data_IF_796394468172
#
_entry.id   IF_796394468172
#
_cell.length_a   1.000
_cell.length_b   1.000
_cell.length_c   1.000
_cell.angle_alpha   90.00
_cell.angle_beta   90.00
_cell.angle_gamma   90.00
#
_symmetry.space_group_name_H-M   'P 1'
#
loop_
_entity.id
_entity.type
_entity.pdbx_description
1 polymer ?
#
# COMPACT_ATOMS: atom_id res chain seq x y z
N UNK A 1 -20.10 40.16 -25.76
CA UNK A 1 -19.10 40.34 -24.79
C UNK A 1 -19.79 39.98 -23.16
N UNK A 2 -20.72 40.72 -22.94
CA UNK A 2 -21.72 40.56 -21.71
C UNK A 2 -22.28 38.97 -21.61
N UNK A 3 -22.68 38.60 -21.92
CA UNK A 3 -23.74 37.63 -22.85
C UNK A 3 -22.66 35.97 -22.74
N UNK A 4 -21.56 36.29 -23.55
CA UNK A 4 -20.37 35.52 -23.82
C UNK A 4 -19.81 34.84 -22.53
N UNK A 5 -19.76 35.95 -21.03
CA UNK A 5 -19.41 34.99 -19.94
C UNK A 5 -20.20 34.57 -19.32
N UNK A 6 -21.41 34.99 -19.30
CA UNK A 6 -22.34 34.31 -18.31
C UNK A 6 -22.47 33.09 -18.76
N UNK A 7 -22.57 32.98 -20.41
CA UNK A 7 -22.48 31.18 -21.05
C UNK A 7 -21.19 30.54 -20.44
N UNK A 8 -20.03 30.98 -20.36
CA UNK A 8 -18.86 30.48 -19.85
C UNK A 8 -18.67 30.01 -18.17
N UNK A 9 -19.34 30.76 -17.43
CA UNK A 9 -19.75 30.49 -16.09
C UNK A 9 -20.74 29.47 -15.76
N UNK A 10 -21.67 29.16 -16.75
CA UNK A 10 -22.82 28.16 -16.42
C UNK A 10 -22.01 26.98 -17.08
N UNK A 11 -20.91 26.60 -17.75
CA UNK A 11 -20.14 25.93 -18.46
C UNK A 11 -19.06 25.37 -17.66
N UNK A 12 -18.84 25.90 -16.40
CA UNK A 12 -17.99 25.73 -14.99
C UNK A 12 -18.30 24.67 -14.73
N UNK A 13 -18.37 23.66 -15.04
CA UNK A 13 -18.78 21.79 -14.39
C UNK A 13 -17.61 21.78 -13.62
N UNK A 14 -17.97 21.31 -12.04
CA UNK A 14 -17.20 20.93 -11.00
C UNK A 14 -15.92 20.26 -11.45
N UNK A 15 -15.01 21.15 -11.12
CA UNK A 15 -13.65 20.89 -11.28
C UNK A 15 -13.47 19.66 -10.37
N UNK A 16 -13.69 17.87 -11.06
CA UNK A 16 -12.75 17.08 -10.60
C UNK A 16 -11.30 17.09 -10.49
N UNK A 17 -10.63 18.01 -9.63
CA UNK A 17 -9.43 18.09 -9.30
C UNK A 17 -9.12 16.96 -7.73
N UNK A 18 -10.47 16.22 -7.31
CA UNK A 18 -10.21 16.02 -5.92
C UNK A 18 -9.66 14.51 -6.27
N UNK A 19 -8.28 14.22 -6.19
CA UNK A 19 -7.49 12.97 -5.99
C UNK A 19 -8.29 12.20 -4.92
N UNK A 20 -9.18 11.45 -4.23
CA UNK A 20 -9.38 10.57 -3.28
C UNK A 20 -8.52 9.40 -3.05
N UNK A 21 -7.11 9.11 -3.69
CA UNK A 21 -6.08 8.47 -3.62
C UNK A 21 -5.83 7.53 -2.06
N UNK A 22 -5.98 8.61 -1.13
CA UNK A 22 -5.66 8.90 0.16
C UNK A 22 -7.01 8.84 1.11
N UNK A 23 -7.79 8.39 0.86
CA UNK A 23 -9.54 8.38 1.59
C UNK A 23 -9.38 7.27 2.73
N UNK A 24 -8.79 6.22 2.15
CA UNK A 24 -8.85 4.92 3.38
C UNK A 24 -7.57 4.82 4.17
N UNK A 25 -7.72 4.47 4.90
CA UNK A 25 -6.71 4.29 5.64
C UNK A 25 -6.46 3.21 6.46
N UNK A 26 -5.49 2.26 6.38
CA UNK A 26 -5.94 1.07 6.99
C UNK A 26 -4.85 0.33 8.15
N UNK A 27 -4.86 0.32 9.09
CA UNK A 27 -3.61 0.30 10.30
C UNK A 27 -4.54 -0.92 11.29
N UNK A 28 -2.57 -0.97 12.25
CA UNK A 28 -3.16 -1.57 13.64
C UNK A 28 -3.06 -3.09 13.24
N UNK A 29 -3.15 -3.92 13.98
CA UNK A 29 -2.96 -5.24 14.30
C UNK A 29 -2.99 -5.55 15.19
N UNK A 30 -3.94 -7.27 15.34
CA UNK A 30 -4.30 -7.96 14.95
C UNK A 30 -5.81 -7.47 14.52
N UNK A 31 -6.56 -7.47 13.64
CA UNK A 31 -7.43 -7.22 12.69
C UNK A 31 -7.27 -5.86 12.89
N UNK A 32 -6.81 -5.34 11.55
CA UNK A 32 -6.63 -4.29 11.10
C UNK A 32 -7.78 -3.45 11.09
N UNK A 33 -8.12 -2.08 11.25
CA UNK A 33 -8.68 -1.58 11.44
C UNK A 33 -8.84 -0.22 10.26
N UNK A 34 -10.20 -0.44 9.56
CA UNK A 34 -10.37 1.04 8.63
C UNK A 34 -10.72 2.54 9.10
N UNK A 35 -9.84 3.46 8.47
CA UNK A 35 -10.80 4.82 8.90
C UNK A 35 -10.56 5.43 7.50
N UNK A 36 -11.46 6.48 7.18
CA UNK A 36 -12.20 7.04 5.95
C UNK A 36 -12.10 8.71 6.06
N UNK A 37 -11.11 9.57 5.13
CA UNK A 37 -10.91 10.41 5.57
C UNK A 37 -11.94 11.41 4.44
N UNK A 38 -13.08 11.71 4.92
CA UNK A 38 -13.95 12.20 4.17
C UNK A 38 -14.19 13.84 3.58
N UNK A 39 -13.49 14.85 4.81
CA UNK A 39 -12.89 15.72 4.18
C UNK A 39 -12.08 16.46 5.49
N UNK A 40 -11.48 17.84 5.99
CA UNK A 40 -10.16 17.71 6.30
C UNK A 40 -10.89 18.03 8.21
N UNK A 41 -11.87 17.51 8.14
CA UNK A 41 -11.98 16.75 9.90
C UNK A 41 -11.43 15.71 10.43
N UNK A 42 -11.77 15.14 11.65
CA UNK A 42 -12.04 13.59 12.57
C UNK A 42 -11.45 12.68 11.20
N UNK A 43 -10.46 11.63 10.73
CA UNK A 43 -11.17 10.48 9.97
C UNK A 43 -12.67 9.91 10.90
N UNK A 44 -13.43 9.41 10.22
CA UNK A 44 -14.60 8.09 10.68
C UNK A 44 -14.05 6.73 10.51
N UNK A 45 -14.18 6.24 11.96
CA UNK A 45 -13.60 4.93 11.89
C UNK A 45 -14.59 3.91 11.85
N UNK A 46 -14.15 3.34 10.80
CA UNK A 46 -15.50 2.19 9.99
C UNK A 46 -15.49 0.71 10.61
N UNK A 47 -14.31 0.26 11.66
CA UNK A 47 -14.37 -0.89 11.93
C UNK A 47 -13.16 -1.70 11.72
N UNK A 48 -13.24 -2.79 12.14
CA UNK A 48 -12.26 -3.72 11.98
C UNK A 48 -12.20 -5.15 11.23
N UNK A 49 -11.20 -5.24 10.32
CA UNK A 49 -11.33 -6.82 9.53
C UNK A 49 -11.66 -8.01 10.12
N UNK A 50 -12.26 -8.37 9.32
CA UNK A 50 -12.65 -9.66 9.94
C UNK A 50 -11.12 -10.60 9.99
N UNK A 51 -10.39 -10.90 9.10
CA UNK A 51 -8.90 -11.58 9.10
C UNK A 51 -8.16 -10.56 10.41
N UNK A 52 -7.53 -11.66 11.17
CA UNK A 52 -6.96 -11.89 12.41
C UNK A 52 -5.35 -11.63 11.62
N UNK A 53 -5.16 -12.22 10.60
CA UNK A 53 -3.49 -12.30 10.33
C UNK A 53 -3.50 -11.06 9.28
N UNK A 54 -3.40 -9.82 9.53
CA UNK A 54 -3.36 -8.33 8.70
C UNK A 54 -2.87 -7.27 10.18
N UNK A 55 -1.33 -7.48 9.74
CA UNK A 55 -0.61 -6.54 10.48
C UNK A 55 0.15 -5.11 10.23
N UNK A 56 -0.26 -4.00 10.55
CA UNK A 56 0.59 -2.76 10.33
C UNK A 56 0.98 -2.15 11.48
N UNK A 57 1.86 -2.75 11.82
CA UNK A 57 2.49 -2.44 12.95
C UNK A 57 3.44 -1.20 13.10
N UNK A 58 4.12 -0.92 11.82
CA UNK A 58 4.96 0.34 11.73
C UNK A 58 4.31 0.67 10.31
N UNK A 59 5.54 1.04 9.72
CA UNK A 59 5.41 1.98 7.77
C UNK A 59 4.61 1.40 7.34
N UNK A 60 3.45 1.61 6.44
CA UNK A 60 2.43 0.68 5.56
C UNK A 60 2.37 1.77 4.25
N UNK A 61 1.19 0.99 3.51
CA UNK A 61 1.14 1.82 2.35
C UNK A 61 -0.74 1.59 2.24
N UNK A 62 -1.42 2.36 1.67
CA UNK A 62 -2.99 1.77 1.43
C UNK A 62 -2.91 3.16 0.19
N UNK A 63 -3.56 2.37 -0.94
CA UNK A 63 -4.21 3.28 -1.93
C UNK A 63 -5.69 2.83 -2.20
N UNK A 64 -6.59 4.16 -2.58
CA UNK A 64 -7.82 4.21 -2.81
C UNK A 64 -8.11 4.36 -4.52
N UNK A 65 -8.88 4.43 -5.04
CA UNK A 65 -9.48 5.05 -6.09
C UNK A 65 -9.26 6.09 -6.11
N UNK A 66 -9.13 6.56 -6.89
CA UNK A 66 -9.40 8.22 -7.33
C UNK A 66 -10.07 9.25 -7.12
N UNK A 67 -11.18 8.34 -8.15
CA UNK A 67 -12.59 9.14 -8.35
C UNK A 67 -13.36 8.53 -7.05
N UNK A 68 -13.67 7.44 -6.71
CA UNK A 68 -14.47 6.90 -5.98
C UNK A 68 -14.00 7.16 -4.45
N UNK A 69 -12.84 6.99 -4.24
CA UNK A 69 -12.52 7.23 -2.60
C UNK A 69 -12.48 5.47 -2.31
N UNK A 70 -12.91 4.14 -2.87
CA UNK A 70 -13.22 3.28 -2.54
C UNK A 70 -11.72 2.40 -2.20
N UNK A 71 -11.27 1.98 -1.49
CA UNK A 71 -10.00 1.11 -0.79
C UNK A 71 -9.44 -0.28 -2.12
N UNK A 72 -8.50 -0.01 -2.98
CA UNK A 72 -8.02 -0.78 -3.82
C UNK A 72 -7.14 -2.01 -3.03
N UNK A 73 -6.42 -1.25 -2.20
CA UNK A 73 -5.16 -2.45 -2.17
C UNK A 73 -4.49 -1.87 -0.78
N UNK A 74 -3.79 -2.26 0.24
CA UNK A 74 -3.00 -1.99 0.75
C UNK A 74 -1.50 -3.28 1.10
N UNK A 75 -0.36 -2.54 1.88
CA UNK A 75 0.97 -3.22 1.41
C UNK A 75 1.61 -3.04 3.08
N UNK A 76 1.84 -3.82 4.08
CA UNK A 76 2.58 -3.53 5.29
C UNK A 76 3.81 -3.65 5.17
N UNK A 77 4.71 -3.69 4.09
CA UNK A 77 5.94 -3.68 3.84
C UNK A 77 6.27 -5.00 3.14
N UNK A 78 5.79 -6.00 3.02
CA UNK A 78 6.06 -7.58 3.08
C UNK A 78 5.13 -8.40 2.51
N UNK A 79 3.69 -8.16 2.48
CA UNK A 79 2.78 -8.52 2.37
C UNK A 79 1.40 -7.57 1.95
N UNK A 80 1.18 -7.69 0.42
CA UNK A 80 -0.05 -7.23 0.21
C UNK A 80 -1.25 -7.67 0.32
N UNK A 81 -2.31 -6.37 1.17
CA UNK A 81 -3.85 -7.20 1.31
C UNK A 81 -4.91 -6.33 0.08
N UNK A 82 -5.64 -7.04 -0.29
CA UNK A 82 -7.03 -6.45 -1.04
C UNK A 82 -7.35 -5.67 -0.40
N UNK A 83 -8.93 -5.37 -1.09
CA UNK A 83 -9.30 -4.08 -0.51
C UNK A 83 -10.84 -4.64 0.50
N UNK A 84 -10.36 -6.29 0.94
CA UNK A 84 -10.69 -6.80 2.01
C UNK A 84 -9.81 -7.18 3.17
N UNK A 85 -8.52 -6.40 3.13
CA UNK A 85 -7.52 -7.37 4.00
C UNK A 85 -7.32 -8.40 4.12
N UNK A 86 -7.74 -8.77 2.84
CA UNK A 86 -7.03 -10.65 2.81
C UNK A 86 -6.02 -10.60 1.89
N UNK A 87 -4.85 -11.31 2.56
CA UNK A 87 -3.69 -11.60 1.27
C UNK A 87 -3.84 -11.55 0.30
N UNK A 88 -3.63 -10.47 -0.94
CA UNK A 88 -3.73 -10.42 -2.20
C UNK A 88 -2.81 -11.61 -2.90
N UNK A 89 -3.75 -12.14 -4.37
CA UNK A 89 -3.14 -13.36 -4.74
C UNK A 89 -1.54 -12.41 -5.33
N UNK A 90 -0.39 -13.66 -5.27
CA UNK A 90 1.03 -13.29 -5.04
C UNK A 90 1.47 -12.39 -3.97
N UNK A 91 0.74 -12.09 -3.39
CA UNK A 91 1.33 -10.62 -2.38
C UNK A 91 1.64 -10.73 -1.30
N UNK A 92 2.39 -12.35 -1.07
CA UNK A 92 3.36 -12.39 0.22
C UNK A 92 4.73 -12.45 -0.48
N UNK A 93 5.85 -12.23 0.29
CA UNK A 93 7.24 -12.55 0.24
C UNK A 93 7.88 -11.36 -0.86
N UNK A 94 7.54 -10.33 -0.48
CA UNK A 94 7.51 -9.05 -1.45
C UNK A 94 9.11 -8.60 -0.86
N UNK A 95 9.85 -9.25 -0.04
CA UNK A 95 11.74 -9.06 0.22
C UNK A 95 11.91 -10.46 0.29
N UNK A 96 13.29 -10.79 0.76
CA UNK A 96 14.13 -11.90 0.75
C UNK A 96 13.86 -12.56 1.92
N UNK A 97 14.02 -14.04 1.64
CA UNK A 97 12.91 -14.95 2.48
C UNK A 97 13.70 -14.74 4.23
N UNK A 98 14.53 -14.47 4.66
CA UNK A 98 15.51 -14.16 5.43
C UNK A 98 14.78 -13.11 6.46
N UNK A 99 14.58 -11.88 5.66
CA UNK A 99 13.43 -11.34 6.25
C UNK A 99 12.40 -11.33 6.46
N UNK A 100 11.30 -11.71 5.29
CA UNK A 100 9.72 -11.79 5.29
C UNK A 100 9.66 -13.10 6.62
N UNK A 101 10.69 -14.20 7.07
CA UNK A 101 10.48 -15.12 7.86
C UNK A 101 11.13 -14.78 9.17
N UNK A 102 11.69 -13.49 9.56
CA UNK A 102 12.14 -12.51 10.50
C UNK A 102 11.26 -12.61 12.01
N UNK A 103 9.94 -12.34 11.30
CA UNK A 103 9.22 -12.68 12.49
C UNK A 103 8.12 -13.05 12.27
N UNK A 104 7.06 -13.87 13.46
CA UNK A 104 5.91 -14.95 13.04
C UNK A 104 4.90 -14.71 12.41
N UNK A 105 4.59 -13.15 12.02
CA UNK A 105 4.07 -12.54 11.19
C UNK A 105 4.77 -11.73 10.09
N UNK A 106 5.15 -11.43 8.74
CA UNK A 106 5.82 -10.80 7.86
C UNK A 106 5.12 -9.50 7.77
N UNK A 107 6.10 -8.31 8.65
CA UNK A 107 5.74 -7.18 8.43
C UNK A 107 7.00 -6.32 8.32
N UNK A 108 6.75 -5.30 7.53
CA UNK A 108 8.48 -4.15 7.77
C UNK A 108 8.17 -3.67 9.09
N UNK A 109 9.63 -3.25 9.46
CA UNK A 109 10.10 -2.53 10.77
C UNK A 109 10.58 -1.64 10.24
N UNK A 110 10.23 -0.87 9.39
CA UNK A 110 10.76 0.64 9.40
C UNK A 110 9.19 1.66 9.78
N UNK A 111 9.72 2.86 9.78
CA UNK A 111 8.53 4.10 9.74
C UNK A 111 7.81 4.22 8.10
N UNK A 112 8.98 3.83 7.40
CA UNK A 112 8.11 3.67 5.76
C UNK A 112 8.59 2.63 5.48
N UNK A 113 7.82 1.35 5.06
CA UNK A 113 7.96 -0.06 4.43
C UNK A 113 8.20 0.17 3.16
N UNK A 114 6.60 0.68 2.60
CA UNK A 114 6.52 0.65 1.38
C UNK A 114 5.82 1.88 0.83
N UNK A 115 5.59 1.68 -0.53
CA UNK A 115 5.20 2.77 -1.51
C UNK A 115 4.51 2.32 -2.85
N UNK A 116 3.28 3.23 -2.74
CA UNK A 116 2.46 2.17 -3.68
C UNK A 116 1.71 3.86 -5.02
N UNK A 117 2.41 3.42 -6.10
CA UNK A 117 2.57 4.67 -7.02
C UNK A 117 1.13 4.34 -8.02
N UNK A 118 0.10 4.61 -8.79
CA UNK A 118 0.14 4.25 -10.55
C UNK A 118 1.01 4.15 -11.20
N UNK A 119 1.21 2.83 -11.84
CA UNK A 119 1.38 2.54 -13.20
C UNK A 119 0.81 3.25 -14.62
N UNK A 120 0.46 4.37 -14.95
CA UNK A 120 -0.12 5.15 -15.18
C UNK A 120 -1.70 4.42 -15.30
N UNK A 121 -2.83 4.72 -17.07
CA UNK A 121 -4.53 4.72 -15.99
C UNK A 121 -4.91 3.19 -16.41
N UNK A 122 -3.88 2.51 -16.32
CA UNK A 122 -4.54 0.85 -16.64
C UNK A 122 -5.14 0.19 -15.49
N UNK A 123 -5.42 0.20 -14.44
CA UNK A 123 -4.94 -0.49 -13.64
C UNK A 123 -3.87 -1.29 -12.85
N UNK A 124 -2.39 -0.43 -13.14
CA UNK A 124 -1.57 -1.20 -13.03
C UNK A 124 -0.75 -0.19 -11.81
N UNK A 125 -0.48 -1.10 -10.92
CA UNK A 125 0.30 -0.07 -10.10
C UNK A 125 1.94 -0.57 -9.32
N UNK A 126 2.51 0.43 -9.24
CA UNK A 126 3.66 -0.24 -8.80
C UNK A 126 3.91 0.28 -7.04
N UNK A 127 4.77 -1.20 -6.63
CA UNK A 127 4.70 -1.20 -4.92
C UNK A 127 6.11 -1.49 -4.58
N UNK A 128 6.70 -0.16 -4.25
CA UNK A 128 7.91 0.04 -4.09
C UNK A 128 7.96 -0.89 -2.25
N UNK A 129 9.16 -1.59 -1.80
CA UNK A 129 9.51 -2.16 -0.69
C UNK A 129 11.01 -2.06 -0.31
N UNK A 130 11.47 -1.50 0.84
CA UNK A 130 12.77 -1.36 1.38
C UNK A 130 13.16 -2.56 1.90
N UNK A 131 14.30 -3.27 1.40
CA UNK A 131 14.61 -3.99 2.32
C UNK A 131 16.48 -4.74 2.14
N UNK A 132 16.75 -5.86 2.58
CA UNK A 132 18.00 -6.58 2.86
C UNK A 132 18.36 -7.54 2.35
N UNK A 133 19.51 -8.09 1.45
CA UNK A 133 19.91 -9.16 0.94
C UNK A 133 19.99 -10.00 2.21
N UNK A 134 19.85 -11.81 1.67
CA UNK A 134 19.66 -12.56 2.66
C UNK A 134 20.92 -13.05 3.24
N UNK A 135 21.77 -13.10 2.48
CA UNK A 135 23.82 -13.01 2.83
C UNK A 135 23.85 -11.47 3.93
N UNK A 136 23.26 -10.59 4.11
CA UNK A 136 23.56 -9.17 4.72
C UNK A 136 22.38 -9.57 6.26
N UNK A 137 21.50 -10.02 6.05
CA UNK A 137 20.89 -10.78 7.28
C UNK A 137 21.49 -11.56 8.01
N UNK A 138 21.57 -12.54 7.50
CA UNK A 138 22.79 -13.25 8.55
C UNK A 138 23.97 -13.33 8.73
N UNK A 139 24.64 -12.02 7.82
CA UNK A 139 26.03 -11.46 8.78
C UNK A 139 25.92 -10.59 9.80
N UNK A 140 24.42 -9.71 10.07
CA UNK A 140 24.38 -8.36 10.97
C UNK A 140 23.03 -8.73 11.72
N UNK A 141 22.07 -8.81 11.12
CA UNK A 141 20.84 -9.08 11.44
C UNK A 141 20.46 -10.29 12.26
N UNK A 142 20.79 -11.11 12.01
CA UNK A 142 20.50 -12.65 12.27
C UNK A 142 21.64 -12.61 13.57
N UNK A 143 22.68 -12.04 14.16
CA UNK A 143 23.97 -12.63 14.99
C UNK A 143 23.66 -11.88 16.57
N UNK A 144 22.37 -11.16 16.48
CA UNK A 144 22.10 -10.55 18.10
C UNK A 144 23.11 -9.49 18.31
N UNK A 145 23.78 -9.35 17.90
CA UNK A 145 25.14 -8.77 18.07
C UNK A 145 24.93 -6.81 18.13
N UNK A 146 23.67 -6.63 18.23
CA UNK A 146 23.44 -4.97 17.95
C UNK A 146 23.53 -3.94 16.69
N UNK A 147 24.82 -4.70 16.02
CA UNK A 147 24.98 -4.18 14.73
C UNK A 147 23.51 -3.78 13.63
N UNK A 148 22.69 -2.66 13.25
CA UNK A 148 21.81 -2.47 12.58
C UNK A 148 22.78 -1.79 11.13
N UNK A 149 22.32 -3.11 10.47
CA UNK A 149 22.99 -2.53 8.34
C UNK A 149 22.23 -1.87 8.21
N UNK A 150 22.11 -1.16 7.49
CA UNK A 150 21.04 -0.44 6.63
C UNK A 150 20.97 -1.08 5.49
N UNK A 151 19.10 -1.04 5.21
CA UNK A 151 18.52 -1.88 3.91
C UNK A 151 19.58 -1.58 2.52
N UNK A 152 20.05 -2.71 2.02
CA UNK A 152 20.80 -2.93 0.89
C UNK A 152 19.80 -2.85 -0.53
N UNK A 153 18.53 -2.85 -0.22
CA UNK A 153 17.69 -3.30 -1.58
C UNK A 153 16.87 -2.23 -1.42
N UNK A 154 16.47 -1.62 -3.07
CA UNK A 154 14.99 -1.47 -3.15
C UNK A 154 14.50 -2.52 -4.23
N UNK A 155 13.10 -2.72 -3.57
CA UNK A 155 12.53 -3.68 -5.19
C UNK A 155 11.12 -2.70 -5.19
N UNK A 156 10.95 -3.14 -6.48
CA UNK A 156 9.68 -2.94 -6.58
C UNK A 156 8.59 -3.96 -7.22
N UNK A 157 7.40 -3.86 -7.00
CA UNK A 157 6.76 -5.43 -7.87
C UNK A 157 5.35 -4.33 -8.68
N UNK A 158 5.13 -5.20 -9.38
CA UNK A 158 3.62 -4.50 -10.17
C UNK A 158 2.28 -5.00 -9.54
N UNK A 159 1.52 -5.01 -9.23
CA UNK A 159 0.16 -5.34 -9.14
C UNK A 159 -0.86 -5.11 -10.10
N UNK A 160 -1.26 -5.52 -10.69
CA UNK A 160 -2.78 -5.62 -11.18
C UNK A 160 -4.20 -5.29 -10.69
N UNK A 161 -4.77 -4.58 -10.62
CA UNK A 161 -6.07 -4.59 -9.64
C UNK A 161 -7.40 -4.98 -10.23
N UNK A 162 -7.35 -5.56 -11.48
CA UNK A 162 -8.50 -5.87 -12.25
C UNK A 162 -8.22 -7.57 -12.16
N UNK A 163 -7.46 -7.78 -12.31
CA UNK A 163 -7.03 -9.44 -12.09
C UNK A 163 -7.71 -10.21 -10.97
N UNK A 164 -7.65 -11.18 -10.74
CA UNK A 164 -8.43 -12.28 -9.85
C UNK A 164 -10.48 -11.93 -9.36
N UNK A 165 -10.93 -11.07 -10.12
CA UNK A 165 -12.32 -10.76 -9.95
C UNK A 165 -12.17 -9.86 -9.44
N UNK A 166 -11.31 -8.64 -10.21
CA UNK A 166 -11.16 -7.48 -9.03
C UNK A 166 -10.14 -7.60 -7.58
N UNK A 167 -10.26 -8.79 -7.29
CA UNK A 167 -9.32 -8.40 -5.30
C UNK A 167 -7.98 -7.58 -5.95
N UNK A 168 -7.37 -7.59 -7.33
CA UNK A 168 -5.85 -7.85 -7.75
C UNK A 168 -5.34 -8.79 -7.55
N UNK A 169 -3.64 -8.77 -8.54
CA UNK A 169 -3.13 -9.94 -8.02
C UNK A 169 -1.57 -8.93 -8.29
N UNK A 170 -0.60 -9.39 -7.90
CA UNK A 170 1.17 -8.95 -7.96
C UNK A 170 1.33 -9.97 -9.49
N UNK A 171 1.74 -9.62 -10.72
CA UNK A 171 2.11 -10.40 -11.74
C UNK A 171 3.43 -10.02 -11.79
N UNK A 172 4.44 -8.99 -10.96
CA UNK A 172 5.73 -9.04 -11.19
C UNK A 172 6.58 -8.63 -10.05
N UNK A 173 7.60 -9.25 -9.48
CA UNK A 173 8.18 -9.23 -8.54
C UNK A 173 9.62 -9.04 -9.00
N UNK A 174 10.32 -7.66 -8.29
CA UNK A 174 11.73 -7.38 -9.10
C UNK A 174 12.64 -6.35 -7.87
N UNK A 175 13.88 -6.88 -7.87
CA UNK A 175 14.81 -6.33 -6.94
C UNK A 175 15.59 -5.03 -7.85
N UNK A 176 15.24 -3.99 -7.68
CA UNK A 176 16.52 -3.03 -7.92
C UNK A 176 17.80 -3.62 -7.64
N UNK A 177 18.88 -3.14 -8.23
CA UNK A 177 20.32 -3.15 -7.90
C UNK A 177 20.99 -2.71 -6.40
#
# INVERSE_FOLDING_TARGET
MRVLIIYLLILSTNAVAQNKSGNNWVFGGPFATKAVFVDTSRPAMIGKYANPYTYYIHGHSTISDSATGKLLFSCNGMILYDSNCVMMENGDSLVPNRAYTHNPFPNGMLTQNSLILPKGNSGLYYVFVASLTDSLYDAVWATQLGERAAFNLLMYHIVDITANNGLGKVISKTMCC
#
